data_IF_177533751300
#
_entry.id   IF_177533751300
#
_cell.length_a   1.000
_cell.length_b   1.000
_cell.length_c   1.000
_cell.angle_alpha   90.00
_cell.angle_beta   90.00
_cell.angle_gamma   90.00
#
_symmetry.space_group_name_H-M   'P 1'
#
loop_
_entity.id
_entity.type
_entity.pdbx_description
1 polymer ?
#
# COMPACT_ATOMS: atom_id res chain seq x y z
N UNK A 1 -5.56 -11.06 -2.33
CA UNK A 1 -4.65 -11.04 -1.98
C UNK A 1 -4.21 -9.78 -2.20
N UNK A 2 -4.57 -9.13 -1.21
CA UNK A 2 -4.57 -7.36 -0.75
C UNK A 2 -3.45 -6.61 0.35
N UNK A 3 -2.65 -6.00 -0.26
CA UNK A 3 -1.76 -4.80 0.83
C UNK A 3 -2.66 -3.54 1.17
N UNK A 4 -3.14 -3.61 2.30
CA UNK A 4 -2.51 -2.60 3.28
C UNK A 4 -2.65 -1.32 3.86
N UNK A 5 -3.38 -0.39 4.27
CA UNK A 5 -3.45 0.75 5.34
C UNK A 5 -4.40 0.61 6.24
N UNK A 6 -3.80 1.23 7.15
CA UNK A 6 -4.68 1.38 8.74
C UNK A 6 -4.83 2.92 8.92
N UNK A 7 -6.00 3.42 8.82
CA UNK A 7 -6.54 4.29 9.96
C UNK A 7 -7.93 4.78 9.31
N UNK A 8 -8.89 5.06 8.16
CA UNK A 8 -9.63 4.97 7.51
C UNK A 8 -10.45 4.27 6.25
N UNK A 9 -9.74 3.26 5.99
CA UNK A 9 -10.52 2.27 4.91
C UNK A 9 -11.55 0.95 5.16
N UNK A 10 -12.79 0.66 4.14
CA UNK A 10 -13.51 -0.59 4.09
C UNK A 10 -12.64 -1.57 4.72
N UNK A 11 -13.46 -2.71 5.00
CA UNK A 11 -12.97 -3.52 5.72
C UNK A 11 -12.46 -4.69 5.43
N UNK A 12 -11.96 -4.89 3.67
CA UNK A 12 -11.72 -6.37 3.71
C UNK A 12 -9.77 -6.19 3.35
N UNK A 13 -9.31 -5.19 3.61
CA UNK A 13 -7.89 -5.11 3.61
C UNK A 13 -7.49 -4.68 4.96
N UNK A 14 -7.71 -4.47 6.09
CA UNK A 14 -7.71 -4.20 7.17
C UNK A 14 -7.62 -5.65 8.27
N UNK A 15 -8.56 -6.62 7.34
CA UNK A 15 -8.20 -7.94 7.96
C UNK A 15 -7.21 -8.72 7.15
N UNK A 16 -6.81 -8.89 6.26
CA UNK A 16 -5.40 -9.34 6.30
C UNK A 16 -4.43 -8.79 6.89
N UNK A 17 -4.27 -7.40 6.84
CA UNK A 17 -3.15 -6.46 7.61
C UNK A 17 -3.00 -7.18 8.78
N UNK A 18 -4.04 -7.06 9.45
CA UNK A 18 -3.87 -7.56 10.82
C UNK A 18 -3.86 -8.99 11.10
N UNK A 19 -4.12 -9.77 10.41
CA UNK A 19 -3.39 -11.51 10.20
C UNK A 19 -2.63 -11.43 9.92
N UNK A 20 -1.61 -10.64 8.91
CA UNK A 20 -0.29 -10.89 8.63
C UNK A 20 0.50 -10.27 10.05
N UNK A 21 0.19 -9.02 10.62
CA UNK A 21 1.02 -8.64 11.79
C UNK A 21 0.47 -9.40 12.51
N UNK A 22 -0.50 -10.14 12.97
CA UNK A 22 -0.84 -11.06 14.29
C UNK A 22 0.19 -12.55 13.78
N UNK A 23 0.67 -13.40 12.79
CA UNK A 23 0.95 -14.08 12.69
C UNK A 23 2.53 -14.01 12.96
N UNK A 24 3.05 -12.83 12.27
CA UNK A 24 4.22 -12.59 12.07
C UNK A 24 4.93 -12.10 13.76
N UNK A 25 3.66 -11.68 14.54
CA UNK A 25 4.57 -11.74 16.10
C UNK A 25 4.49 -12.21 16.70
N UNK A 26 3.06 -13.72 16.33
CA UNK A 26 3.20 -15.06 16.84
C UNK A 26 4.54 -15.93 16.68
N UNK A 27 5.29 -15.58 15.46
CA UNK A 27 6.24 -16.33 14.74
C UNK A 27 7.49 -15.87 15.59
N UNK A 28 7.35 -14.18 15.75
CA UNK A 28 8.58 -13.61 16.47
C UNK A 28 8.60 -14.66 18.11
N UNK A 29 7.16 -14.57 18.83
CA UNK A 29 7.13 -14.85 19.85
C UNK A 29 7.88 -16.78 20.52
N UNK A 30 7.74 -17.24 19.01
CA UNK A 30 7.96 -18.76 19.36
C UNK A 30 9.99 -19.02 19.09
N UNK A 31 10.16 -18.16 17.73
CA UNK A 31 11.16 -18.41 17.09
C UNK A 31 11.76 -17.25 17.25
N UNK A 32 11.66 -16.35 18.07
CA UNK A 32 12.70 -14.85 18.23
C UNK A 32 14.25 -15.13 18.72
N UNK A 33 13.64 -15.87 20.18
CA UNK A 33 15.31 -16.32 20.81
C UNK A 33 15.77 -17.46 20.58
N UNK A 34 15.61 -18.12 19.31
CA UNK A 34 16.12 -19.38 19.00
C UNK A 34 17.39 -19.17 18.25
N UNK A 35 18.60 -19.75 18.86
CA UNK A 35 20.44 -19.31 18.55
C UNK A 35 20.42 -19.59 17.37
N UNK A 36 19.68 -20.32 16.75
CA UNK A 36 20.06 -20.88 15.19
C UNK A 36 19.46 -19.60 14.38
N UNK A 37 18.52 -18.88 14.65
CA UNK A 37 17.26 -17.61 13.74
C UNK A 37 18.93 -16.69 13.32
N UNK A 38 19.31 -16.21 11.67
CA UNK A 38 20.13 -15.36 11.60
C UNK A 38 19.44 -14.48 10.82
N UNK A 39 18.44 -15.01 10.52
CA UNK A 39 17.48 -13.51 9.75
C UNK A 39 15.96 -13.64 9.49
N UNK A 40 15.06 -12.61 9.29
CA UNK A 40 14.19 -12.45 8.95
C UNK A 40 13.38 -12.17 7.62
N UNK A 41 12.96 -13.06 6.54
CA UNK A 41 12.96 -12.77 5.40
C UNK A 41 10.59 -12.52 5.54
N UNK A 42 10.71 -11.12 4.87
CA UNK A 42 9.25 -10.64 5.27
C UNK A 42 8.58 -11.13 3.76
N UNK A 43 7.53 -11.87 3.59
CA UNK A 43 7.03 -12.29 2.73
C UNK A 43 7.58 -12.91 1.79
N UNK A 44 7.17 -13.14 1.00
CA UNK A 44 7.81 -13.27 -0.85
C UNK A 44 7.89 -12.68 -2.00
N UNK A 45 8.45 -12.27 -2.68
CA UNK A 45 8.44 -11.54 -3.33
C UNK A 45 7.17 -10.74 -4.03
N UNK A 46 7.20 -9.19 -3.15
CA UNK A 46 6.33 -8.55 -3.49
C UNK A 46 6.03 -7.76 -4.63
N UNK A 47 4.76 -7.68 -5.20
CA UNK A 47 4.48 -7.57 -6.99
C UNK A 47 4.29 -8.26 -7.87
N UNK A 48 4.90 -9.58 -7.23
CA UNK A 48 5.05 -10.74 -8.37
C UNK A 48 3.66 -11.14 -8.79
N UNK A 49 3.55 -11.73 -10.19
CA UNK A 49 2.24 -11.31 -11.03
C UNK A 49 1.10 -10.67 -10.81
N UNK A 50 1.89 -9.04 -10.95
CA UNK A 50 1.53 -7.98 -11.23
C UNK A 50 0.38 -7.11 -9.88
N UNK A 51 0.87 -8.19 -8.94
CA UNK A 51 -0.04 -7.65 -7.85
C UNK A 51 0.26 -6.79 -7.11
N UNK A 52 0.84 -5.57 -7.58
CA UNK A 52 0.74 -4.18 -6.66
C UNK A 52 -0.34 -3.51 -6.83
N UNK A 53 -0.54 -3.38 -8.04
CA UNK A 53 -1.40 -2.69 -8.24
C UNK A 53 -3.24 -3.35 -8.17
N UNK A 54 -3.80 -2.95 -7.19
CA UNK A 54 -5.23 -3.64 -6.49
C UNK A 54 -6.46 -2.68 -7.37
N UNK A 55 -7.41 -2.66 -8.22
CA UNK A 55 -8.73 -2.34 -8.32
C UNK A 55 -9.86 -2.99 -7.39
N UNK A 56 -9.29 -3.33 -6.36
CA UNK A 56 -10.58 -3.37 -5.19
C UNK A 56 -11.46 -2.35 -4.68
N UNK A 57 -12.27 -2.85 -4.20
CA UNK A 57 -13.20 -1.14 -3.67
C UNK A 57 -12.38 -0.70 -2.49
N UNK A 58 -11.44 -1.47 -1.62
CA UNK A 58 -10.91 -1.29 -0.33
C UNK A 58 -9.66 -0.78 -1.28
N UNK A 59 -8.89 -0.93 -2.14
CA UNK A 59 -8.14 -0.45 -2.30
C UNK A 59 -8.25 1.28 -3.12
N UNK A 60 -9.54 1.41 -3.89
CA UNK A 60 -9.90 2.53 -3.55
C UNK A 60 -10.70 3.85 -2.48
N UNK A 61 -10.72 3.14 -1.50
CA UNK A 61 -11.28 3.35 -0.31
C UNK A 61 -9.52 3.88 0.07
N UNK A 62 -9.01 3.44 -0.20
CA UNK A 62 -7.54 3.68 0.46
C UNK A 62 -6.79 4.28 -0.63
N UNK A 63 -6.68 4.54 -1.95
CA UNK A 63 -6.68 5.39 -2.20
C UNK A 63 -7.31 6.81 -2.24
N UNK A 64 -8.31 7.13 -1.65
CA UNK A 64 -9.10 8.37 -1.53
C UNK A 64 -8.47 9.02 -0.18
N UNK A 65 -8.32 8.14 1.04
CA UNK A 65 -7.92 8.72 2.16
C UNK A 65 -6.31 9.01 1.62
N UNK A 66 -5.58 8.50 1.04
CA UNK A 66 -3.98 8.69 0.46
C UNK A 66 -4.09 10.04 -0.34
N UNK A 67 -4.90 10.20 -1.26
CA UNK A 67 -4.90 11.62 -1.88
C UNK A 67 -5.65 12.39 -0.75
N UNK A 68 -6.29 12.74 0.28
CA UNK A 68 -6.27 13.48 1.47
C UNK A 68 -5.34 13.81 1.96
N UNK A 69 -4.70 12.63 2.22
CA UNK A 69 -3.40 13.17 3.67
C UNK A 69 -2.37 13.77 2.40
N UNK A 70 -1.87 13.64 1.10
CA UNK A 70 -1.20 14.41 0.05
C UNK A 70 -1.58 15.30 -0.16
N UNK A 71 -3.18 15.86 -0.64
CA UNK A 71 -3.69 16.78 -1.12
C UNK A 71 -4.08 18.09 0.02
N UNK A 72 -4.60 17.47 1.24
CA UNK A 72 -4.99 18.05 2.22
C UNK A 72 -6.71 18.95 2.13
N UNK A 73 -6.59 19.34 0.56
CA UNK A 73 -7.60 19.89 0.21
C UNK A 73 -7.93 19.31 -1.23
N UNK A 74 -9.36 19.41 -1.61
CA UNK A 74 -9.61 18.74 -3.08
C UNK A 74 -9.58 19.86 -4.00
N UNK A 75 -9.29 21.01 -3.41
CA UNK A 75 -9.10 22.11 -4.38
C UNK A 75 -7.26 21.71 -4.91
N UNK A 76 -6.71 21.77 -3.81
CA UNK A 76 -4.97 21.31 -4.14
C UNK A 76 -4.89 20.14 -4.89
N UNK A 77 -5.72 19.00 -4.79
CA UNK A 77 -5.80 18.00 -6.36
C UNK A 77 -6.15 18.31 -7.12
N UNK A 78 -7.33 19.20 -7.66
CA UNK A 78 -8.00 19.72 -8.76
C UNK A 78 -6.68 20.52 -9.37
N UNK A 79 -5.87 21.62 -8.74
CA UNK A 79 -5.00 22.45 -9.11
C UNK A 79 -3.87 21.18 -9.73
N UNK A 80 -3.34 20.96 -8.76
CA UNK A 80 -2.35 20.03 -9.17
C UNK A 80 -2.37 18.83 -10.33
N UNK A 81 -3.43 18.00 -10.32
CA UNK A 81 -3.83 17.55 -11.37
C UNK A 81 -4.34 18.51 -12.46
N UNK A 82 -4.97 19.39 -12.66
CA UNK A 82 -5.31 20.32 -13.68
C UNK A 82 -5.96 19.62 -14.43
N UNK A 83 -7.37 19.46 -13.48
CA UNK A 83 -8.91 18.65 -13.48
C UNK A 83 -9.48 19.32 -14.45
N UNK A 84 -9.09 20.38 -14.80
CA UNK A 84 -9.99 21.84 -15.71
C UNK A 84 -10.09 21.23 -17.03
N UNK A 85 -9.11 20.29 -17.59
CA UNK A 85 -9.04 19.66 -18.39
C UNK A 85 -9.94 18.49 -19.00
N UNK A 86 -11.05 18.12 -19.66
CA UNK A 86 -11.81 17.35 -20.02
C UNK A 86 -13.28 17.80 -18.69
N UNK A 87 -13.21 18.95 -17.78
CA UNK A 87 -14.06 18.95 -16.93
C UNK A 87 -14.44 17.66 -16.28
N UNK A 88 -12.74 17.41 -15.86
CA UNK A 88 -12.75 16.37 -14.83
C UNK A 88 -11.95 16.53 -13.16
N UNK A 89 -13.11 17.76 -12.68
CA UNK A 89 -12.56 18.07 -11.74
C UNK A 89 -13.50 17.55 -10.84
N UNK A 90 -12.98 17.48 -9.31
CA UNK A 90 -14.14 17.09 -8.33
C UNK A 90 -14.24 17.90 -7.03
N UNK A 91 -15.65 17.55 -7.14
CA UNK A 91 -16.04 18.14 -5.05
C UNK A 91 -15.68 17.98 -4.43
N UNK A 92 -15.29 16.43 -4.15
CA UNK A 92 -14.48 15.66 -2.94
C UNK A 92 -13.69 14.76 -2.98
N UNK A 93 -12.43 14.38 -2.49
CA UNK A 93 -11.89 12.97 -2.26
C UNK A 93 -12.95 11.75 -2.90
N UNK A 94 -14.10 11.74 -1.81
CA UNK A 94 -15.50 10.77 -2.41
C UNK A 94 -15.64 10.70 -3.78
N UNK A 95 -15.52 11.73 -4.61
CA UNK A 95 -15.82 11.20 -6.39
C UNK A 95 -14.59 10.51 -7.05
N UNK A 96 -13.48 10.70 -6.51
CA UNK A 96 -12.34 9.74 -7.37
C UNK A 96 -12.58 8.40 -7.56
N UNK A 97 -12.61 7.91 -7.95
CA UNK A 97 -12.50 6.56 -8.38
C UNK A 97 -10.38 6.41 -9.11
N UNK A 98 -10.56 5.03 -9.39
CA UNK A 98 -9.17 4.00 -9.75
C UNK A 98 -9.39 4.87 -11.13
N UNK A 99 -7.90 4.48 -11.49
CA UNK A 99 -7.43 5.13 -13.25
C UNK A 99 -7.66 3.96 -14.09
N UNK A 100 -8.46 2.73 -13.82
CA UNK A 100 -9.46 2.00 -15.01
C UNK A 100 -10.07 2.20 -15.35
N UNK A 101 -10.19 1.46 -16.59
CA UNK A 101 -11.47 1.19 -17.08
C UNK A 101 -12.40 2.54 -17.27
N UNK A 102 -11.42 3.93 -17.85
CA UNK A 102 -12.02 5.45 -18.69
C UNK A 102 -12.45 4.70 -19.90
N UNK A 103 -13.21 5.75 -19.81
CA UNK A 103 -13.57 5.80 -21.58
C UNK A 103 -12.48 5.81 -22.40
N UNK A 104 -11.44 6.95 -22.27
CA UNK A 104 -10.25 7.09 -22.50
C UNK A 104 -9.29 7.00 -21.78
N UNK A 105 -7.91 7.25 -21.92
CA UNK A 105 -6.97 7.56 -21.34
C UNK A 105 -6.68 8.33 -20.00
N UNK A 106 -6.78 7.77 -18.95
CA UNK A 106 -7.21 8.21 -17.83
C UNK A 106 -5.87 9.59 -17.53
N UNK A 107 -6.20 10.50 -17.12
CA UNK A 107 -4.43 11.74 -16.61
C UNK A 107 -3.61 11.08 -15.83
N UNK A 108 -2.76 11.97 -16.56
CA UNK A 108 -1.45 10.96 -16.17
C UNK A 108 -0.90 11.17 -14.99
N UNK A 109 -1.27 12.24 -14.34
CA UNK A 109 -1.09 12.95 -12.69
C UNK A 109 -2.30 11.82 -12.01
N UNK A 110 -3.18 11.05 -12.25
CA UNK A 110 -3.70 10.45 -11.54
C UNK A 110 -3.28 9.00 -11.90
N UNK A 111 -3.19 8.10 -12.73
CA UNK A 111 -2.06 7.31 -13.35
C UNK A 111 -1.26 7.11 -12.16
N UNK A 112 0.39 8.41 -12.03
CA UNK A 112 1.01 8.72 -11.58
C UNK A 112 0.62 8.42 -9.98
N UNK A 113 -0.20 9.43 -8.99
CA UNK A 113 -0.53 9.36 -7.60
C UNK A 113 -0.61 7.73 -7.55
N UNK A 114 -1.68 7.27 -8.31
CA UNK A 114 -2.04 5.85 -8.13
C UNK A 114 -0.67 4.97 -7.73
N UNK A 115 0.13 4.31 -8.83
CA UNK A 115 0.94 4.29 -8.83
C UNK A 115 1.75 4.15 -7.36
N UNK A 116 2.03 5.12 -7.07
CA UNK A 116 2.82 6.13 -6.16
C UNK A 116 1.94 5.26 -4.17
N UNK A 117 0.73 5.90 -4.82
CA UNK A 117 -0.08 5.35 -3.65
C UNK A 117 0.03 3.22 -3.08
N UNK A 118 -0.25 2.66 -4.72
CA UNK A 118 0.52 1.39 -4.14
C UNK A 118 1.38 0.87 -4.01
N UNK A 119 2.36 1.58 -4.33
CA UNK A 119 3.68 1.47 -3.79
C UNK A 119 3.93 1.92 -2.15
N UNK A 120 3.59 3.00 -1.69
CA UNK A 120 3.59 3.40 -0.11
C UNK A 120 2.46 2.23 0.41
N UNK A 121 1.13 1.30 -0.29
CA UNK A 121 1.17 0.31 0.38
C UNK A 121 1.88 -1.08 0.59
N UNK A 122 2.46 -1.13 -0.24
CA UNK A 122 3.71 -2.26 -0.07
C UNK A 122 4.16 -2.05 1.00
N UNK A 123 5.26 -0.74 0.89
CA UNK A 123 5.89 -0.82 2.21
C UNK A 123 5.28 -0.34 3.69
N UNK A 124 4.77 0.50 3.58
CA UNK A 124 3.45 -0.16 4.73
C UNK A 124 3.14 -1.84 5.18
N UNK A 125 2.94 -2.02 4.38
CA UNK A 125 2.82 -3.80 4.74
C UNK A 125 4.01 -4.76 5.27
N UNK A 126 5.16 -4.20 4.82
CA UNK A 126 6.03 -4.60 4.91
C UNK A 126 7.09 -3.79 6.43
N UNK A 127 6.97 -3.04 6.43
CA UNK A 127 7.08 -2.32 8.08
C UNK A 127 6.21 -2.76 8.79
N UNK A 128 4.59 -2.95 8.92
CA UNK A 128 3.70 -3.61 9.74
C UNK A 128 4.03 -4.84 10.53
N UNK A 129 5.22 -6.10 9.49
CA UNK A 129 5.59 -6.84 9.95
C UNK A 129 6.63 -6.76 10.58
N UNK A 130 7.64 -6.22 9.90
CA UNK A 130 9.07 -5.51 10.30
C UNK A 130 8.94 -4.87 11.92
N UNK A 131 7.46 -4.19 12.20
CA UNK A 131 7.55 -3.45 13.25
C UNK A 131 7.48 -4.41 14.24
N UNK A 132 6.34 -5.34 14.01
CA UNK A 132 6.18 -6.54 14.83
C UNK A 132 7.06 -7.65 15.59
N UNK A 133 7.73 -8.22 14.16
CA UNK A 133 8.94 -9.13 14.76
C UNK A 133 9.54 -8.26 15.31
N UNK A 134 10.10 -6.94 15.15
CA UNK A 134 10.86 -6.23 15.71
C UNK A 134 10.66 -5.38 17.52
N UNK A 135 9.16 -5.42 17.32
CA UNK A 135 8.98 -5.35 19.19
C UNK A 135 9.10 -6.50 20.17
N UNK A 136 9.49 -7.76 19.10
CA UNK A 136 9.91 -8.83 20.30
C UNK A 136 11.35 -9.59 20.26
N UNK A 137 11.29 -8.78 19.01
CA UNK A 137 13.18 -9.43 19.01
C UNK A 137 13.75 -7.77 18.10
N UNK A 138 14.31 -7.05 18.87
CA UNK A 138 14.97 -5.63 18.51
C UNK A 138 15.97 -5.65 17.64
N UNK A 139 16.61 -6.72 17.80
CA UNK A 139 17.75 -7.06 17.15
C UNK A 139 17.67 -7.67 15.65
N UNK A 140 16.25 -8.08 16.05
CA UNK A 140 16.04 -8.39 14.55
C UNK A 140 16.97 -8.27 12.81
N UNK A 141 17.31 -8.93 12.53
CA UNK A 141 17.64 -8.59 11.17
C UNK A 141 16.33 -8.93 10.12
N UNK A 142 16.38 -8.09 9.14
CA UNK A 142 15.16 -8.10 8.41
C UNK A 142 15.33 -7.73 7.17
N UNK A 143 15.02 -8.53 6.22
CA UNK A 143 15.35 -8.36 4.63
C UNK A 143 13.95 -8.80 3.61
N UNK A 144 13.98 -8.86 2.85
CA UNK A 144 13.01 -8.91 1.68
C UNK A 144 13.83 -9.17 0.19
N UNK A 145 13.23 -10.59 -0.38
CA UNK A 145 13.85 -11.06 -1.95
C UNK A 145 13.26 -9.97 -3.01
N UNK A 146 13.80 -8.68 -3.21
CA UNK A 146 13.08 -8.29 -4.67
C UNK A 146 13.67 -9.02 -5.65
N UNK A 147 12.61 -8.69 -7.22
CA UNK A 147 12.57 -8.93 -8.47
C UNK A 147 13.73 -8.53 -9.18
N UNK A 148 14.46 -8.95 -10.24
CA UNK A 148 15.01 -8.36 -11.22
C UNK A 148 14.06 -7.72 -12.22
N UNK A 149 14.37 -6.37 -13.03
CA UNK A 149 13.66 -5.26 -13.38
C UNK A 149 12.35 -5.38 -12.96
N UNK A 150 12.14 -5.28 -11.64
CA UNK A 150 10.56 -5.13 -11.27
C UNK A 150 10.91 -3.64 -10.52
N UNK A 151 9.41 -2.77 -11.25
CA UNK A 151 9.56 -0.87 -10.99
C UNK A 151 8.58 -0.68 -10.52
N UNK A 152 7.55 -1.76 -9.96
CA UNK A 152 6.40 -1.27 -9.58
C UNK A 152 5.97 -0.46 -8.31
N UNK A 153 7.13 -0.88 -7.52
CA UNK A 153 6.81 -0.16 -6.07
C UNK A 153 8.73 0.16 -5.55
N UNK A 154 8.98 0.90 -4.89
CA UNK A 154 10.33 1.69 -4.34
C UNK A 154 10.25 1.57 -2.79
#
# INVERSE_FOLDING_TARGET
KFGVTAALLPEPIRAYRAEAVRIAQKMAEVLGSHPALAMWQIDNEYGCHDTTLSYSASARGAFRVWLSNRYGTIDRLNEAWGTRFWSMSYDSFAQVDLPNLTQTEASPSHRMDFRRFSSDQVARFHRAQAQAIRAICPEAVITHNFMGAHTSFD
#
